data_IF_895506930180
#
_entry.id   IF_895506930180
#
_cell.length_a   1.000
_cell.length_b   1.000
_cell.length_c   1.000
_cell.angle_alpha   90.00
_cell.angle_beta   90.00
_cell.angle_gamma   90.00
#
_symmetry.space_group_name_H-M   'P 1'
#
loop_
_entity.id
_entity.type
_entity.pdbx_description
1 polymer ?
#
# COMPACT_ATOMS: atom_id res chain seq x y z
N UNK A 1 12.51 2.86 -18.73
CA UNK A 1 13.04 3.40 -17.36
C UNK A 1 12.99 2.25 -16.74
N UNK A 2 14.86 1.78 -17.20
CA UNK A 2 15.38 1.14 -16.40
C UNK A 2 15.05 0.88 -15.40
N UNK A 3 14.23 0.39 -14.37
CA UNK A 3 14.61 0.42 -12.68
C UNK A 3 15.53 -0.40 -11.96
N UNK A 4 16.79 0.60 -11.97
CA UNK A 4 17.72 -0.42 -10.99
C UNK A 4 17.07 -0.95 -9.96
N UNK A 5 17.30 -2.04 -9.25
CA UNK A 5 16.73 -1.73 -7.61
C UNK A 5 17.57 -1.20 -6.94
N UNK A 6 17.60 0.08 -7.27
CA UNK A 6 17.99 1.11 -6.14
C UNK A 6 17.17 1.98 -5.31
N UNK A 7 17.14 1.50 -3.83
CA UNK A 7 16.36 2.74 -2.83
C UNK A 7 16.23 3.88 -3.21
N UNK A 8 16.77 4.37 -3.90
CA UNK A 8 17.19 6.14 -4.28
C UNK A 8 16.08 6.35 -5.53
N UNK A 9 16.04 5.47 -6.41
CA UNK A 9 14.63 5.82 -7.65
C UNK A 9 13.31 5.91 -6.78
N UNK A 10 13.04 5.05 -5.91
CA UNK A 10 11.26 5.20 -5.48
C UNK A 10 11.60 6.33 -4.88
N UNK A 11 12.19 7.21 -4.08
CA UNK A 11 11.93 8.25 -3.51
C UNK A 11 12.00 9.42 -4.39
N UNK A 12 12.17 9.13 -6.18
CA UNK A 12 11.78 9.89 -7.02
C UNK A 12 10.59 9.72 -7.57
N UNK A 13 9.85 8.66 -7.36
CA UNK A 13 8.90 8.53 -8.04
C UNK A 13 7.72 9.35 -7.33
N UNK A 14 7.06 10.15 -7.86
CA UNK A 14 6.38 10.89 -7.76
C UNK A 14 5.13 9.90 -7.78
N UNK A 15 3.82 10.73 -7.15
CA UNK A 15 2.25 10.13 -7.56
C UNK A 15 1.97 10.74 -8.87
N UNK A 16 2.46 11.60 -9.36
CA UNK A 16 2.62 11.91 -11.00
C UNK A 16 3.26 11.09 -11.81
N UNK A 17 4.57 10.63 -11.38
CA UNK A 17 5.10 9.50 -12.15
C UNK A 17 4.06 8.02 -12.36
N UNK A 18 3.79 7.50 -10.89
CA UNK A 18 3.01 6.53 -11.12
C UNK A 18 1.17 6.57 -11.89
N UNK A 19 0.28 8.07 -11.30
CA UNK A 19 -0.30 8.43 -12.44
C UNK A 19 -0.79 8.40 -13.46
N UNK A 20 0.80 8.70 -14.09
CA UNK A 20 1.15 9.06 -15.79
C UNK A 20 1.28 7.55 -16.57
N UNK A 21 1.50 6.76 -15.76
CA UNK A 21 2.13 5.39 -16.43
C UNK A 21 1.32 4.34 -15.30
N UNK A 22 0.33 3.68 -15.54
CA UNK A 22 -0.38 2.77 -14.63
C UNK A 22 0.15 1.45 -14.96
N UNK A 23 1.04 1.44 -15.91
CA UNK A 23 1.71 0.09 -16.27
C UNK A 23 3.08 -0.06 -15.98
N UNK A 24 3.55 0.67 -15.61
CA UNK A 24 4.66 1.14 -14.74
C UNK A 24 5.10 -0.86 -13.72
N UNK A 25 5.01 -1.72 -14.32
CA UNK A 25 5.58 -3.09 -13.86
C UNK A 25 7.09 -3.43 -13.84
N UNK A 26 7.05 -3.35 -12.64
CA UNK A 26 8.82 -3.32 -12.31
C UNK A 26 8.90 -5.09 -13.19
N UNK A 27 9.51 -5.35 -13.39
CA UNK A 27 9.88 -6.39 -14.42
C UNK A 27 11.18 -7.02 -13.75
N UNK A 28 11.82 -6.46 -12.72
CA UNK A 28 12.60 -6.73 -12.05
C UNK A 28 12.63 -7.90 -11.33
N UNK A 29 12.79 -9.60 -11.08
CA UNK A 29 13.03 -10.45 -10.10
C UNK A 29 13.95 -10.08 -8.94
N UNK A 30 13.36 -9.14 -8.31
CA UNK A 30 14.08 -8.60 -7.02
C UNK A 30 12.81 -8.32 -5.70
N UNK A 31 13.30 -7.97 -4.94
CA UNK A 31 12.87 -7.36 -3.22
C UNK A 31 12.94 -5.55 -4.50
N UNK A 32 11.55 -4.66 -3.75
CA UNK A 32 11.30 -3.64 -4.03
C UNK A 32 11.88 -3.20 -2.63
N UNK A 33 13.00 -2.13 -1.95
CA UNK A 33 13.12 -1.63 -0.73
C UNK A 33 12.76 -0.47 -0.85
N UNK A 34 11.77 -0.09 0.44
CA UNK A 34 11.46 1.45 0.38
C UNK A 34 11.88 1.84 1.68
N UNK A 35 12.97 2.40 1.82
CA UNK A 35 13.40 2.84 3.06
C UNK A 35 12.60 3.56 4.22
N UNK A 36 13.12 3.73 5.44
CA UNK A 36 12.47 5.17 6.23
C UNK A 36 12.35 6.16 6.15
N UNK A 37 11.20 6.73 6.17
CA UNK A 37 11.19 8.19 5.66
C UNK A 37 10.54 8.21 3.68
N UNK A 38 10.92 6.91 3.36
CA UNK A 38 10.30 7.06 1.91
C UNK A 38 8.78 6.99 1.85
N UNK A 39 8.03 6.84 0.37
CA UNK A 39 7.01 6.75 0.31
C UNK A 39 6.67 5.70 -1.03
N UNK A 40 5.88 5.44 -1.06
CA UNK A 40 5.49 4.47 -2.17
C UNK A 40 3.98 4.99 -2.64
N UNK A 41 3.74 5.71 -3.59
CA UNK A 41 2.41 6.03 -3.89
C UNK A 41 1.40 5.36 -5.16
N UNK A 42 0.25 4.66 -4.86
CA UNK A 42 -0.22 4.04 -5.97
C UNK A 42 -1.41 4.49 -6.21
N UNK A 43 -1.54 4.85 -7.53
CA UNK A 43 -3.18 5.62 -7.45
C UNK A 43 -3.79 4.96 -8.40
N UNK A 44 -4.67 4.37 -8.55
CA UNK A 44 -5.17 3.20 -9.73
C UNK A 44 -4.87 1.80 -9.02
N UNK A 45 -5.24 1.06 -10.19
CA UNK A 45 -4.67 0.21 -10.27
C UNK A 45 -3.75 -0.54 -10.45
N UNK A 46 -2.35 -0.68 -9.40
CA UNK A 46 -0.91 -1.00 -9.93
C UNK A 46 -0.29 -2.10 -9.64
N UNK A 47 0.68 -2.74 -9.81
CA UNK A 47 1.16 -3.95 -10.00
C UNK A 47 2.90 -3.54 -9.51
N UNK A 48 3.20 -4.18 -8.32
CA UNK A 48 4.47 -4.47 -8.41
C UNK A 48 4.81 -5.85 -8.04
N UNK A 49 5.54 -5.92 -9.40
CA UNK A 49 6.32 -7.51 -9.83
C UNK A 49 7.60 -8.12 -8.95
N UNK A 50 7.04 -8.77 -7.90
CA UNK A 50 8.37 -9.22 -6.63
C UNK A 50 8.01 -9.33 -5.41
N UNK A 51 8.81 -8.88 -4.78
CA UNK A 51 8.68 -8.61 -3.19
C UNK A 51 8.85 -7.17 -2.94
N UNK A 52 7.79 -6.83 -1.73
CA UNK A 52 7.91 -5.42 -1.15
C UNK A 52 8.54 -5.71 -0.05
N UNK A 53 9.46 -4.90 0.25
CA UNK A 53 10.43 -4.65 1.99
C UNK A 53 10.38 -3.33 2.07
N UNK A 54 9.06 -3.28 3.19
CA UNK A 54 8.93 -1.54 3.37
C UNK A 54 9.19 -1.05 5.17
N UNK A 55 9.96 -0.58 5.01
CA UNK A 55 10.38 0.74 6.23
C UNK A 55 9.77 1.83 6.10
N UNK A 56 9.03 2.51 5.31
CA UNK A 56 8.52 3.43 4.91
C UNK A 56 6.78 3.62 4.65
N UNK A 57 5.97 4.50 4.00
CA UNK A 57 4.77 4.46 3.75
C UNK A 57 4.26 4.14 2.47
N UNK A 58 3.34 3.73 2.32
CA UNK A 58 2.46 2.94 1.37
C UNK A 58 1.16 3.69 1.00
N UNK A 59 1.59 4.58 0.07
CA UNK A 59 0.19 5.72 0.20
C UNK A 59 -0.92 5.35 -0.77
N UNK A 60 -1.71 4.67 -0.50
CA UNK A 60 -2.83 4.83 -1.18
C UNK A 60 -3.92 5.54 -1.26
N UNK A 61 -3.80 6.26 -0.02
CA UNK A 61 -4.93 7.38 0.14
C UNK A 61 -4.68 8.72 -0.91
N UNK A 62 -5.54 9.22 -1.48
CA UNK A 62 -5.17 10.97 -2.32
C UNK A 62 -5.24 11.66 -1.09
N UNK A 63 -5.50 11.82 0.08
CA UNK A 63 -5.71 12.49 0.92
C UNK A 63 -4.50 13.04 1.61
N UNK A 64 -3.73 12.11 1.58
CA UNK A 64 -2.56 11.82 2.12
C UNK A 64 -1.28 12.59 1.21
N UNK A 65 -1.54 12.16 0.08
CA UNK A 65 -0.91 12.78 -1.46
C UNK A 65 -1.49 14.02 -1.61
N UNK A 66 -2.49 14.89 -1.37
CA UNK A 66 -2.61 15.81 -1.35
C UNK A 66 -3.39 16.47 -2.41
N UNK A 67 -3.98 15.29 -3.26
CA UNK A 67 -5.52 15.21 -4.16
C UNK A 67 -6.25 15.36 -3.84
N UNK A 68 -7.46 15.77 -4.77
CA UNK A 68 -8.91 16.52 -4.55
C UNK A 68 -9.53 15.41 -4.32
N UNK A 69 -9.68 15.26 -2.68
CA UNK A 69 -10.94 14.36 -2.95
C UNK A 69 -10.50 12.75 -2.20
N UNK A 70 -10.98 11.87 -1.50
CA UNK A 70 -11.14 10.89 -1.27
C UNK A 70 -11.32 9.81 -2.22
N UNK A 71 -10.67 9.29 -3.39
CA UNK A 71 -11.09 8.13 -4.28
C UNK A 71 -10.77 6.96 -2.80
N UNK A 72 -11.68 5.72 -3.67
CA UNK A 72 -11.71 4.72 -3.03
C UNK A 72 -11.78 3.61 -3.52
N UNK A 73 -10.57 3.38 -4.38
CA UNK A 73 -10.67 2.61 -5.90
C UNK A 73 -9.23 2.28 -6.23
N UNK A 74 -8.29 2.67 -5.69
CA UNK A 74 -6.94 3.18 -5.91
C UNK A 74 -6.46 1.26 -5.20
N UNK A 75 -5.55 0.14 -6.01
CA UNK A 75 -5.29 -1.24 -5.43
C UNK A 75 -3.57 -0.76 -5.73
N UNK A 76 -2.86 -1.57 -4.90
CA UNK A 76 -1.62 -2.19 -5.24
C UNK A 76 -1.42 -3.48 -5.06
N UNK A 77 -1.21 -4.39 -5.90
CA UNK A 77 -0.62 -6.10 -6.25
C UNK A 77 0.45 -6.07 -5.89
N UNK A 78 1.16 -6.88 -4.97
CA UNK A 78 2.06 -6.76 -5.19
C UNK A 78 2.23 -8.51 -5.22
N UNK A 79 2.96 -9.12 -6.25
CA UNK A 79 3.09 -10.31 -6.30
C UNK A 79 3.94 -11.55 -5.78
N UNK A 80 4.90 -10.64 -5.44
CA UNK A 80 5.49 -11.86 -4.07
C UNK A 80 5.05 -11.47 -2.72
N UNK A 81 6.17 -11.76 -1.71
CA UNK A 81 6.24 -11.72 -0.46
C UNK A 81 6.15 -9.93 0.21
N UNK A 82 5.69 -9.62 0.80
CA UNK A 82 5.80 -8.55 1.49
C UNK A 82 6.60 -8.36 3.31
N UNK A 83 7.13 -7.53 3.69
CA UNK A 83 7.45 -7.69 4.81
C UNK A 83 7.55 -6.01 5.21
N UNK A 84 7.26 -5.95 6.43
CA UNK A 84 6.88 -4.39 7.00
C UNK A 84 8.05 -4.84 8.08
N UNK A 85 9.20 -3.66 8.12
CA UNK A 85 10.13 -3.37 8.85
C UNK A 85 9.83 -1.86 9.54
N UNK A 86 9.58 -2.59 11.26
CA UNK A 86 9.69 -1.42 11.94
C UNK A 86 11.46 -1.94 13.36
N UNK A 87 12.47 -0.83 12.73
CA UNK A 87 13.67 -0.98 13.48
C UNK A 87 13.59 -0.01 14.74
N UNK A 88 12.52 0.52 15.15
CA UNK A 88 12.41 0.93 16.83
C UNK A 88 12.51 2.58 16.05
N UNK A 89 13.27 3.34 15.39
CA UNK A 89 13.92 4.33 15.14
C UNK A 89 13.17 5.37 14.60
N UNK A 90 12.13 4.87 13.73
CA UNK A 90 11.48 5.97 13.43
C UNK A 90 9.89 5.33 13.69
N UNK A 91 9.25 5.78 12.12
CA UNK A 91 7.60 5.65 12.47
C UNK A 91 7.74 4.04 11.71
N UNK A 92 8.76 3.42 11.00
CA UNK A 92 8.44 1.90 10.35
C UNK A 92 7.73 2.39 9.34
N UNK A 93 7.34 0.76 8.81
CA UNK A 93 6.39 0.65 7.60
C UNK A 93 5.01 1.37 8.05
N UNK A 94 4.46 1.78 7.42
CA UNK A 94 2.96 2.39 7.43
C UNK A 94 2.09 1.97 5.90
N UNK A 95 0.78 2.03 6.55
CA UNK A 95 0.07 1.91 4.96
C UNK A 95 -1.36 2.67 4.97
N UNK A 96 -1.26 3.72 4.25
CA UNK A 96 -2.49 4.31 4.21
C UNK A 96 -3.38 4.32 3.52
N UNK A 97 -4.94 4.18 3.34
CA UNK A 97 -6.28 4.36 2.62
C UNK A 97 -7.22 4.71 3.57
N UNK A 98 -8.12 5.03 2.02
CA UNK A 98 -9.34 5.61 1.98
C UNK A 98 -10.27 4.95 1.68
N UNK A 99 -11.06 5.15 3.04
CA UNK A 99 -11.89 3.82 3.03
C UNK A 99 -13.46 4.90 3.67
N UNK A 100 -14.37 4.18 2.44
CA UNK A 100 -15.92 5.03 3.35
C UNK A 100 -16.43 4.01 4.02
N UNK A 101 -16.62 4.38 5.44
CA UNK A 101 -17.13 3.78 6.95
C UNK A 101 -18.38 3.50 6.59
N UNK A 102 -18.98 2.13 5.49
CA UNK A 102 -20.24 1.90 5.93
C UNK A 102 -20.73 0.31 6.04
N UNK A 103 -21.14 -0.64 5.17
CA UNK A 103 -21.41 -1.75 5.58
C UNK A 103 -20.14 -2.92 4.86
N UNK A 104 -20.25 -3.78 4.61
CA UNK A 104 -19.28 -4.96 4.03
C UNK A 104 -18.92 -4.58 3.14
N UNK A 105 -19.95 -4.27 1.91
CA UNK A 105 -19.49 -4.03 0.48
C UNK A 105 -19.35 -2.15 0.56
N UNK A 106 -18.53 -1.51 1.63
CA UNK A 106 -18.19 -0.36 0.76
C UNK A 106 -16.96 0.12 0.14
N UNK A 107 -16.85 1.19 -0.28
CA UNK A 107 -16.02 1.49 -1.37
C UNK A 107 -14.68 1.56 -0.64
N UNK A 108 -13.26 0.69 -0.81
CA UNK A 108 -12.02 1.41 -0.12
C UNK A 108 -10.70 0.68 -1.08
N UNK A 109 -9.91 1.54 -0.60
CA UNK A 109 -8.49 1.01 -1.56
C UNK A 109 -8.11 0.01 -0.61
N UNK A 110 -7.00 -0.98 -1.31
CA UNK A 110 -7.45 -2.32 -1.67
C UNK A 110 -5.35 -2.77 -1.24
N UNK A 111 -4.57 -3.15 -1.15
CA UNK A 111 -3.83 -3.72 -0.77
C UNK A 111 -3.62 -5.14 -1.37
N UNK A 112 -2.98 -5.85 -2.13
CA UNK A 112 -3.22 -7.23 -2.18
C UNK A 112 -1.78 -7.56 -2.18
N UNK A 113 -1.63 -8.75 -1.03
CA UNK A 113 -0.13 -9.62 -1.23
C UNK A 113 -0.19 -10.95 -1.63
N UNK A 114 0.03 -11.68 -3.19
CA UNK A 114 0.00 -12.71 -3.52
C UNK A 114 0.76 -13.35 -2.87
N UNK A 115 1.83 -13.06 -2.56
CA UNK A 115 2.63 -14.40 -1.45
C UNK A 115 2.34 -14.03 0.28
N UNK A 116 3.61 -14.44 1.30
CA UNK A 116 3.54 -14.11 2.42
C UNK A 116 3.59 -12.67 3.02
N UNK A 117 2.75 -12.33 3.77
CA UNK A 117 3.58 -11.24 4.80
C UNK A 117 3.85 -11.08 6.04
N UNK A 118 4.57 -10.38 6.78
CA UNK A 118 5.32 -10.91 7.84
C UNK A 118 6.02 -8.92 8.04
N UNK A 119 6.44 -8.96 9.55
CA UNK A 119 6.88 -7.82 10.05
C UNK A 119 5.75 -7.12 10.44
N UNK A 120 5.67 -6.16 10.90
CA UNK A 120 4.81 -4.94 11.43
C UNK A 120 4.69 -3.83 10.70
N UNK A 121 3.60 -3.42 10.05
CA UNK A 121 2.80 -2.21 9.34
C UNK A 121 2.00 -1.90 10.23
N UNK A 122 1.84 -0.14 10.71
CA UNK A 122 0.89 0.59 10.96
C UNK A 122 -0.30 0.70 9.85
N UNK A 123 -1.72 0.61 10.03
CA UNK A 123 -2.52 0.75 9.35
C UNK A 123 -3.72 2.31 9.34
N UNK A 124 -3.07 2.90 8.53
CA UNK A 124 -3.73 4.44 8.81
C UNK A 124 -4.94 4.38 7.52
N UNK A 125 -6.58 4.72 8.31
CA UNK A 125 -7.54 4.49 7.48
C UNK A 125 -8.14 6.07 7.16
N UNK A 126 -8.75 6.19 6.22
CA UNK A 126 -8.76 7.86 6.46
C UNK A 126 -10.55 7.75 5.90
N UNK A 127 -11.49 7.89 6.72
CA UNK A 127 -12.81 8.30 6.07
C UNK A 127 -13.14 9.28 5.01
N UNK A 128 -13.55 8.28 4.10
CA UNK A 128 -14.22 8.93 2.61
C UNK A 128 -15.46 9.63 2.52
N UNK A 129 -16.39 9.40 3.71
CA UNK A 129 -17.60 10.12 3.64
C UNK A 129 -18.16 8.90 4.33
N UNK A 130 -18.20 8.20 5.28
CA UNK A 130 -19.32 6.89 5.53
C UNK A 130 -20.05 7.30 7.05
N UNK A 131 -20.87 7.38 7.45
CA UNK A 131 -20.90 7.63 8.95
C UNK A 131 -21.32 6.66 9.47
N UNK A 132 -20.55 5.35 9.63
CA UNK A 132 -20.42 3.97 9.92
C UNK A 132 -21.54 3.20 9.64
N UNK A 133 -21.82 2.18 9.42
CA UNK A 133 -22.99 1.34 9.33
C UNK A 133 -22.23 0.21 10.22
N UNK A 134 -23.36 -1.03 9.99
CA UNK A 134 -22.94 -2.18 10.54
C UNK A 134 -22.31 -3.47 9.85
N UNK A 135 -21.08 -4.07 10.01
CA UNK A 135 -20.29 -4.63 9.06
C UNK A 135 -20.90 -6.30 9.92
N UNK A 136 -21.01 -7.29 9.32
CA UNK A 136 -21.06 -8.44 9.74
C UNK A 136 -20.20 -9.54 9.12
N UNK A 137 -18.66 -8.92 8.14
CA UNK A 137 -17.64 -9.53 8.19
C UNK A 137 -16.34 -8.55 7.70
N UNK A 138 -16.70 -7.14 7.96
CA UNK A 138 -15.75 -6.08 7.88
C UNK A 138 -15.47 -5.83 6.54
N UNK A 139 -14.83 -4.77 6.46
CA UNK A 139 -14.43 -4.40 5.34
C UNK A 139 -13.11 -4.55 4.87
N UNK A 140 -13.04 -5.06 4.00
CA UNK A 140 -11.50 -5.64 3.13
C UNK A 140 -10.47 -4.54 2.54
N UNK A 141 -9.76 -4.45 3.30
CA UNK A 141 -8.35 -3.75 3.15
C UNK A 141 -7.18 -3.78 2.70
N UNK A 142 -7.53 -5.31 3.48
CA UNK A 142 -5.96 -6.19 2.96
C UNK A 142 -6.18 -7.38 2.74
N UNK A 143 -5.51 -7.92 1.43
CA UNK A 143 -5.71 -9.39 1.22
C UNK A 143 -4.39 -10.01 1.09
N UNK A 144 -3.74 -11.19 1.64
CA UNK A 144 -3.06 -11.67 2.22
C UNK A 144 -3.29 -13.07 1.29
N UNK A 145 -2.43 -13.67 -0.01
CA UNK A 145 -2.98 -15.23 -0.58
C UNK A 145 -2.50 -16.36 0.35
N UNK A 146 -1.13 -15.61 0.96
CA UNK A 146 -0.07 -16.77 1.47
C UNK A 146 0.05 -16.31 3.21
N UNK A 147 0.34 -16.67 3.73
CA UNK A 147 0.33 -16.97 4.87
C UNK A 147 1.24 -15.31 5.78
N UNK A 148 -0.17 -14.64 6.81
CA UNK A 148 0.05 -13.62 7.42
C UNK A 148 0.48 -13.94 8.59
N UNK A 149 1.08 -13.35 9.07
CA UNK A 149 1.34 -13.03 11.15
C UNK A 149 0.36 -12.34 11.74
N UNK A 150 -0.35 -12.96 12.81
CA UNK A 150 -1.16 -12.34 13.30
C UNK A 150 -1.16 -10.30 13.90
N UNK A 151 0.37 -9.95 13.97
CA UNK A 151 0.17 -8.58 14.13
C UNK A 151 1.43 -7.89 12.73
N UNK A 152 0.93 -8.44 11.92
CA UNK A 152 1.63 -7.69 10.70
C UNK A 152 1.36 -6.40 10.10
N UNK A 153 -0.30 -5.94 10.47
CA UNK A 153 -1.32 -4.85 10.12
C UNK A 153 -1.79 -5.24 11.08
N UNK A 154 -1.73 -3.41 12.02
CA UNK A 154 -1.75 -2.96 12.94
C UNK A 154 -2.36 -1.36 13.07
#
# INVERSE_FOLDING_TARGET
LGLTPATTILNRLSAADIAADPTLVATETGALTLAEGGALSSLGDSVLSGNLISAGGILLSNTYTGGNGAATDDRLTVTGTYLGENNGSGEGAWLALDTVLGDDDSATDRLVINGDATGTTSVRVNNAGGLGDKTLNGINLITVDGLAQDDTFL
#
